data_IF_604508917266
#
_entry.id   IF_604508917266
#
_cell.length_a   1.000
_cell.length_b   1.000
_cell.length_c   1.000
_cell.angle_alpha   90.00
_cell.angle_beta   90.00
_cell.angle_gamma   90.00
#
_symmetry.space_group_name_H-M   'P 1'
#
loop_
_entity.id
_entity.type
_entity.pdbx_description
1 polymer ?
#
# COMPACT_ATOMS: atom_id res chain seq x y z
N UNK A 1 -40.91 37.17 -34.75
CA UNK A 1 -42.21 37.43 -34.10
C UNK A 1 -42.30 36.20 -33.96
N UNK A 2 -41.72 35.07 -32.96
CA UNK A 2 -41.83 34.26 -32.42
C UNK A 2 -41.04 33.99 -31.44
N UNK A 3 -40.13 34.81 -30.32
CA UNK A 3 -38.98 34.31 -29.70
C UNK A 3 -39.19 35.79 -28.48
N UNK A 4 -40.36 35.20 -27.78
CA UNK A 4 -40.70 36.18 -26.20
C UNK A 4 -42.48 35.16 -25.51
N UNK A 5 -42.67 34.78 -26.80
CA UNK A 5 -43.99 33.76 -26.14
C UNK A 5 -43.25 32.73 -25.58
N UNK A 6 -42.54 32.02 -25.71
CA UNK A 6 -41.81 30.42 -25.31
C UNK A 6 -41.15 30.58 -23.70
N UNK A 7 -40.60 32.13 -23.91
CA UNK A 7 -39.64 32.55 -22.69
C UNK A 7 -39.93 32.73 -20.99
N UNK A 8 -41.55 32.64 -21.63
CA UNK A 8 -42.66 33.33 -20.56
C UNK A 8 -43.23 32.37 -19.86
N UNK A 9 -43.34 31.27 -20.06
CA UNK A 9 -44.31 29.59 -20.20
C UNK A 9 -43.53 28.98 -19.39
N UNK A 10 -42.11 29.46 -19.09
CA UNK A 10 -41.12 28.28 -18.05
C UNK A 10 -41.01 29.25 -16.75
N UNK A 11 -41.73 30.99 -16.69
CA UNK A 11 -41.27 31.35 -15.61
C UNK A 11 -42.82 31.37 -14.76
N UNK A 12 -43.68 31.05 -15.34
CA UNK A 12 -45.10 31.03 -14.86
C UNK A 12 -45.35 29.96 -13.61
N UNK A 13 -44.81 28.98 -13.24
CA UNK A 13 -44.90 27.68 -12.76
C UNK A 13 -44.16 27.38 -11.35
N UNK A 14 -43.44 28.45 -11.00
CA UNK A 14 -42.55 28.78 -10.14
C UNK A 14 -43.11 29.05 -8.66
N UNK A 15 -44.60 29.33 -9.02
CA UNK A 15 -45.49 29.87 -7.78
C UNK A 15 -47.13 29.21 -7.68
N UNK A 16 -46.51 28.20 -7.05
CA UNK A 16 -47.25 27.55 -5.99
C UNK A 16 -47.14 26.12 -5.45
N UNK A 17 -46.21 26.07 -4.69
CA UNK A 17 -46.13 24.78 -3.44
C UNK A 17 -45.92 25.25 -1.90
N UNK A 18 -47.08 25.49 -1.46
CA UNK A 18 -47.30 26.03 -0.04
C UNK A 18 -46.59 24.69 0.61
N UNK A 19 -45.43 25.61 1.57
CA UNK A 19 -45.42 25.03 3.38
C UNK A 19 -45.30 23.35 3.53
N UNK A 20 -44.04 22.44 2.91
CA UNK A 20 -43.99 21.81 3.92
C UNK A 20 -42.37 22.19 4.19
N UNK A 21 -41.91 22.79 5.00
CA UNK A 21 -40.71 22.76 5.76
C UNK A 21 -40.38 21.25 6.08
N UNK A 22 -39.32 20.71 5.85
CA UNK A 22 -39.08 19.57 6.72
C UNK A 22 -38.68 20.04 7.70
N UNK A 23 -39.06 19.78 8.94
CA UNK A 23 -38.65 20.26 10.33
C UNK A 23 -37.06 19.91 10.13
N UNK A 24 -36.35 20.42 10.65
CA UNK A 24 -34.97 20.06 11.10
C UNK A 24 -34.82 18.80 11.39
N UNK A 25 -34.43 17.68 11.07
CA UNK A 25 -33.92 16.46 11.27
C UNK A 25 -32.85 16.56 12.82
N UNK A 26 -33.74 16.47 13.32
CA UNK A 26 -33.20 16.49 15.28
C UNK A 26 -31.62 15.48 15.24
N UNK A 27 -30.80 16.59 15.30
CA UNK A 27 -29.95 16.02 15.40
C UNK A 27 -29.91 14.37 16.50
N UNK A 28 -30.31 13.53 15.88
CA UNK A 28 -30.05 12.30 17.31
C UNK A 28 -28.44 12.34 17.53
N UNK A 29 -28.29 13.16 18.07
CA UNK A 29 -26.74 13.05 18.31
C UNK A 29 -26.47 11.62 19.73
N UNK A 30 -26.25 10.87 18.88
CA UNK A 30 -25.89 9.68 19.88
C UNK A 30 -25.45 8.31 19.24
N UNK A 31 -24.61 7.68 18.40
CA UNK A 31 -24.87 6.71 17.57
C UNK A 31 -25.37 5.56 18.22
N UNK A 32 -26.24 5.13 17.40
CA UNK A 32 -26.80 3.74 18.10
C UNK A 32 -25.89 2.97 18.72
N UNK A 33 -26.62 2.66 19.96
CA UNK A 33 -26.00 1.80 20.90
C UNK A 33 -25.75 0.25 20.18
N UNK A 34 -26.49 -0.08 19.07
CA UNK A 34 -26.10 -1.06 18.30
C UNK A 34 -25.51 -1.12 17.61
N UNK A 35 -25.05 0.36 16.83
CA UNK A 35 -24.42 0.42 15.66
C UNK A 35 -23.00 0.94 16.38
N UNK A 36 -22.50 1.17 17.86
CA UNK A 36 -21.68 1.32 18.11
C UNK A 36 -21.02 0.17 18.51
N UNK A 37 -21.60 -0.84 19.10
CA UNK A 37 -21.39 -2.18 19.40
C UNK A 37 -21.27 -3.28 17.75
N UNK A 38 -21.41 -2.95 16.68
CA UNK A 38 -21.70 -3.74 15.63
C UNK A 38 -19.94 -3.62 14.90
N UNK A 39 -20.03 -1.52 14.97
CA UNK A 39 -18.66 -0.89 14.42
C UNK A 39 -17.65 -1.60 15.07
N UNK A 40 -17.78 -1.88 16.28
CA UNK A 40 -16.43 -1.75 16.73
C UNK A 40 -15.62 -3.16 17.06
N UNK A 41 -17.03 -4.30 16.66
CA UNK A 41 -16.65 -5.59 16.32
C UNK A 41 -15.79 -5.48 14.71
N UNK A 42 -16.26 -5.01 14.14
CA UNK A 42 -16.15 -4.77 12.63
C UNK A 42 -14.55 -4.17 12.42
N UNK A 43 -14.54 -3.02 13.23
CA UNK A 43 -13.10 -2.31 13.58
C UNK A 43 -11.92 -3.07 14.05
N UNK A 44 -12.24 -3.93 14.91
CA UNK A 44 -11.49 -4.68 15.81
C UNK A 44 -10.88 -5.66 15.10
N UNK A 45 -11.96 -6.54 14.08
CA UNK A 45 -11.43 -8.05 13.17
C UNK A 45 -10.78 -7.06 11.83
N UNK A 46 -10.63 -5.69 11.65
CA UNK A 46 -9.80 -5.03 10.24
C UNK A 46 -8.38 -5.48 11.32
N UNK A 47 -8.54 -4.46 12.51
CA UNK A 47 -7.24 -4.26 13.20
C UNK A 47 -6.53 -5.17 13.26
N UNK A 48 -6.97 -6.65 13.90
CA UNK A 48 -6.41 -7.46 14.51
C UNK A 48 -6.43 -8.47 13.29
N UNK A 49 -6.68 -8.62 12.05
CA UNK A 49 -6.33 -9.35 11.08
C UNK A 49 -4.80 -9.54 10.34
N UNK A 50 -4.72 -11.04 9.53
CA UNK A 50 -3.57 -11.12 10.53
C UNK A 50 -2.22 -9.96 8.98
N UNK A 51 -2.91 -9.63 7.86
CA UNK A 51 -2.36 -8.52 7.01
C UNK A 51 -1.52 -7.55 8.02
N UNK A 52 -2.83 -7.01 8.71
CA UNK A 52 -2.16 -5.99 9.62
C UNK A 52 -1.46 -5.92 11.22
N UNK A 53 -1.00 -7.24 11.18
CA UNK A 53 -0.20 -7.56 12.00
C UNK A 53 1.72 -8.03 11.25
N UNK A 54 1.28 -8.11 10.04
CA UNK A 54 2.40 -8.35 9.52
C UNK A 54 3.63 -7.67 9.97
N UNK A 55 5.10 -7.28 10.63
CA UNK A 55 5.82 -6.47 10.90
C UNK A 55 6.72 -6.96 9.68
N UNK A 56 7.19 -7.86 9.34
CA UNK A 56 8.42 -7.99 8.37
C UNK A 56 7.90 -7.47 7.14
N UNK A 57 8.48 -6.61 6.66
CA UNK A 57 8.18 -5.96 5.11
C UNK A 57 7.88 -6.97 4.12
N UNK A 58 7.29 -6.81 2.93
CA UNK A 58 6.66 -8.02 2.05
C UNK A 58 7.20 -7.18 0.60
N UNK A 59 6.91 -8.15 -0.50
CA UNK A 59 6.92 -7.39 -2.23
C UNK A 59 6.43 -6.29 -1.88
N UNK A 60 5.39 -5.82 -1.66
CA UNK A 60 3.81 -4.54 -1.34
C UNK A 60 4.89 -3.14 -1.65
N UNK A 61 5.61 -3.48 -0.34
CA UNK A 61 6.25 -2.32 0.42
C UNK A 61 7.50 -2.18 0.14
N UNK A 62 8.40 -3.15 -0.36
CA UNK A 62 9.55 -2.67 -0.66
C UNK A 62 9.88 -1.69 -2.19
N UNK A 63 8.82 -1.41 -2.73
CA UNK A 63 8.87 -0.63 -3.53
C UNK A 63 8.62 0.64 -3.29
N UNK A 64 8.28 1.37 -1.84
CA UNK A 64 8.17 2.68 -1.37
C UNK A 64 9.12 3.32 -1.52
N UNK A 65 9.01 4.32 -2.53
CA UNK A 65 9.45 5.85 -2.49
C UNK A 65 10.17 6.50 -1.75
N UNK A 66 9.34 6.42 -0.21
CA UNK A 66 9.44 7.01 1.08
C UNK A 66 10.62 6.39 1.01
N UNK A 67 12.14 6.82 1.46
CA UNK A 67 13.16 6.15 2.33
C UNK A 67 12.80 6.32 3.73
N UNK A 68 12.32 7.51 4.00
CA UNK A 68 12.14 7.29 5.84
C UNK A 68 10.92 6.17 6.11
N UNK A 69 9.84 5.74 5.51
CA UNK A 69 9.07 5.02 6.28
C UNK A 69 9.48 3.29 5.53
N UNK A 70 10.56 3.19 4.42
CA UNK A 70 10.92 2.33 4.10
C UNK A 70 12.32 1.60 5.54
N UNK A 71 12.95 2.15 5.78
CA UNK A 71 13.68 2.21 7.07
C UNK A 71 13.00 1.93 8.17
N UNK A 72 12.22 3.15 8.22
CA UNK A 72 10.96 2.98 9.75
C UNK A 72 10.40 1.24 9.89
N UNK A 73 9.89 0.40 8.69
CA UNK A 73 9.69 -1.08 8.27
C UNK A 73 10.61 -1.42 8.65
N UNK A 74 11.71 -1.59 8.00
CA UNK A 74 13.28 -2.20 8.26
C UNK A 74 13.34 -2.64 9.58
N UNK A 75 13.63 -1.43 10.34
CA UNK A 75 13.55 -1.66 11.84
C UNK A 75 12.36 -2.21 12.97
N UNK A 76 11.74 -2.42 11.89
CA UNK A 76 9.75 -2.35 13.30
C UNK A 76 9.84 -1.70 13.61
N UNK A 77 9.82 -0.49 13.52
CA UNK A 77 9.07 0.79 13.89
C UNK A 77 7.55 0.42 14.44
N UNK A 78 7.26 1.04 15.83
CA UNK A 78 5.48 0.54 15.81
C UNK A 78 4.35 1.67 14.81
N UNK A 79 3.45 1.55 14.45
CA UNK A 79 3.05 1.44 13.82
C UNK A 79 1.79 1.90 14.04
N UNK A 80 0.94 3.28 13.95
CA UNK A 80 -0.40 3.51 15.00
C UNK A 80 -1.15 3.13 13.23
N UNK A 81 -1.77 2.02 13.26
CA UNK A 81 -2.87 1.53 12.48
C UNK A 81 -4.37 2.02 13.02
N UNK A 82 -5.18 2.82 12.11
CA UNK A 82 -6.03 2.76 12.48
C UNK A 82 -7.44 1.68 11.12
N UNK A 83 -8.61 1.53 11.91
CA UNK A 83 -9.19 0.48 10.89
C UNK A 83 -8.85 0.95 9.21
N UNK A 84 -8.59 0.03 8.41
CA UNK A 84 -9.04 0.54 7.26
C UNK A 84 -10.13 -0.57 6.88
N UNK A 85 -10.95 0.73 6.38
CA UNK A 85 -11.90 0.16 6.03
C UNK A 85 -12.00 -0.34 4.01
N UNK A 86 -11.19 0.41 3.32
CA UNK A 86 -11.23 0.09 1.97
C UNK A 86 -10.01 -0.97 1.56
N UNK A 87 -9.21 -0.91 2.50
CA UNK A 87 -8.17 -2.32 2.13
C UNK A 87 -8.84 -3.58 2.97
N UNK A 88 -9.92 -3.28 3.89
CA UNK A 88 -10.26 -4.58 4.35
C UNK A 88 -11.73 -5.10 2.65
N UNK A 89 -12.23 -4.16 2.58
CA UNK A 89 -13.35 -4.10 1.09
C UNK A 89 -11.93 -5.53 -0.61
N UNK A 90 -10.98 -4.49 -0.45
CA UNK A 90 -9.92 -5.29 -1.30
C UNK A 90 -9.70 -7.02 -0.67
N UNK A 91 -9.39 -6.99 0.88
CA UNK A 91 -9.06 -8.18 1.10
C UNK A 91 -10.22 -9.56 0.99
N UNK A 92 -11.36 -8.75 1.18
CA UNK A 92 -12.82 -9.81 0.73
C UNK A 92 -12.79 -10.29 -0.53
N UNK A 93 -12.13 -9.03 -1.43
CA UNK A 93 -12.44 -9.69 -2.63
C UNK A 93 -11.45 -10.52 -3.07
N UNK A 94 -10.36 -10.30 -2.50
CA UNK A 94 -9.40 -11.07 -3.13
C UNK A 94 -9.38 -12.67 -2.57
N UNK A 95 -10.06 -12.94 -1.14
CA UNK A 95 -10.46 -14.02 -0.69
C UNK A 95 -11.70 -14.47 -1.60
N UNK A 96 -12.82 -13.85 -2.30
CA UNK A 96 -13.11 -14.41 -2.52
C UNK A 96 -12.81 -14.97 -4.28
N UNK A 97 -11.77 -14.26 -5.03
CA UNK A 97 -11.16 -15.02 -5.82
C UNK A 97 -10.22 -16.38 -5.64
N UNK A 98 -9.81 -16.47 -4.23
CA UNK A 98 -8.72 -17.40 -4.30
C UNK A 98 -9.78 -18.15 -3.86
N UNK A 99 -10.65 -18.60 -3.65
CA UNK A 99 -11.96 -19.51 -3.48
C UNK A 99 -12.19 -19.77 -5.17
N UNK A 100 -13.31 -18.92 -6.23
CA UNK A 100 -13.40 -18.99 -7.30
C UNK A 100 -12.75 -19.56 -8.38
N UNK A 101 -11.33 -19.16 -8.70
CA UNK A 101 -10.78 -19.89 -9.35
C UNK A 101 -10.67 -21.31 -9.42
N UNK A 102 -10.00 -22.17 -8.31
CA UNK A 102 -10.10 -23.39 -7.92
C UNK A 102 -11.39 -24.06 -7.84
N UNK A 103 -12.52 -23.28 -7.24
CA UNK A 103 -14.37 -24.02 -7.75
C UNK A 103 -14.54 -23.99 -9.01
N UNK A 104 -14.04 -23.19 -9.80
CA UNK A 104 -14.11 -23.39 -11.44
C UNK A 104 -13.32 -23.90 -12.29
N UNK A 105 -12.46 -24.27 -11.90
CA UNK A 105 -11.13 -24.69 -12.65
C UNK A 105 -10.23 -26.03 -12.18
N UNK A 106 -11.14 -26.63 -10.76
CA UNK A 106 -10.39 -27.35 -10.53
C UNK A 106 -9.27 -27.00 -9.67
N UNK A 107 -8.13 -28.15 -8.11
CA UNK A 107 -7.60 -27.99 -7.39
C UNK A 107 -6.59 -28.98 -8.06
N UNK A 108 -6.88 -29.69 -9.33
CA UNK A 108 -5.96 -30.94 -10.01
C UNK A 108 -4.78 -30.63 -10.97
N UNK A 109 -3.43 -30.84 -10.63
CA UNK A 109 -2.13 -30.57 -11.26
C UNK A 109 -2.57 -30.34 -12.78
N UNK A 110 -3.71 -29.92 -13.52
CA UNK A 110 -3.88 -29.70 -15.12
C UNK A 110 -4.87 -28.31 -14.84
N UNK A 111 -4.81 -27.78 -13.78
CA UNK A 111 -5.81 -26.74 -13.68
C UNK A 111 -4.59 -25.15 -14.42
N UNK A 112 -5.52 -24.40 -15.11
CA UNK A 112 -4.56 -23.65 -15.50
C UNK A 112 -3.76 -22.28 -14.52
N UNK A 113 -4.55 -22.38 -13.45
CA UNK A 113 -4.72 -21.25 -12.06
C UNK A 113 -4.29 -21.67 -11.30
N UNK A 114 -3.64 -21.17 -10.16
CA UNK A 114 -3.29 -21.21 -9.09
C UNK A 114 -3.42 -19.56 -8.19
N UNK A 115 -4.46 -19.62 -7.95
CA UNK A 115 -4.68 -18.38 -7.06
C UNK A 115 -3.51 -18.64 -5.67
N UNK A 116 -3.37 -17.58 -4.82
CA UNK A 116 -3.02 -17.61 -4.10
C UNK A 116 -1.68 -18.23 -3.42
N UNK A 117 -0.42 -17.78 -4.50
CA UNK A 117 0.70 -18.89 -4.65
C UNK A 117 1.69 -18.09 -4.22
N UNK A 118 1.82 -18.74 -2.45
CA UNK A 118 3.06 -18.54 -1.59
C UNK A 118 4.37 -18.68 -2.47
N UNK A 119 5.27 -17.46 -2.60
CA UNK A 119 6.59 -17.41 -2.95
C UNK A 119 7.53 -16.58 -2.46
N UNK A 120 8.79 -17.53 -1.98
CA UNK A 120 9.73 -16.46 -1.83
C UNK A 120 10.67 -15.89 -2.84
N UNK A 121 10.57 -14.46 -2.49
CA UNK A 121 10.94 -13.39 -3.21
C UNK A 121 12.55 -12.78 -3.53
N UNK A 122 13.07 -13.19 -2.14
CA UNK A 122 14.79 -13.06 -2.24
C UNK A 122 14.79 -13.16 -0.40
N UNK A 123 16.19 -12.44 -0.20
CA UNK A 123 16.58 -12.80 1.64
C UNK A 123 16.72 -11.30 1.86
N UNK A 124 16.52 -10.77 2.78
CA UNK A 124 17.43 -9.59 3.29
C UNK A 124 18.21 -10.27 4.41
N UNK A 125 19.14 -9.91 5.05
CA UNK A 125 20.36 -10.04 5.72
C UNK A 125 20.70 -8.93 6.84
N UNK A 126 20.52 -9.21 8.28
CA UNK A 126 20.68 -8.45 9.26
C UNK A 126 22.27 -9.13 10.35
N UNK A 127 22.68 -8.69 10.68
CA UNK A 127 23.68 -9.06 12.19
C UNK A 127 23.25 -9.55 13.28
N UNK A 128 21.52 -9.07 13.03
CA UNK A 128 20.68 -10.01 14.08
C UNK A 128 20.24 -11.54 13.66
N UNK A 129 20.57 -11.66 12.43
CA UNK A 129 20.03 -12.84 11.90
C UNK A 129 18.66 -12.14 10.59
N UNK A 130 19.25 -12.52 9.34
CA UNK A 130 18.02 -11.99 8.26
C UNK A 130 16.78 -12.99 8.33
N UNK A 131 15.93 -12.87 7.05
CA UNK A 131 14.57 -13.25 6.89
C UNK A 131 14.30 -13.17 5.44
N UNK A 132 13.69 -14.71 4.95
CA UNK A 132 13.17 -14.73 3.61
C UNK A 132 11.75 -13.79 3.56
N UNK A 133 12.13 -13.02 2.28
CA UNK A 133 11.08 -11.89 1.97
C UNK A 133 10.07 -13.00 1.10
N UNK A 134 8.71 -13.66 1.66
CA UNK A 134 8.03 -13.79 1.35
C UNK A 134 6.83 -13.00 0.84
N UNK A 135 6.22 -13.10 -0.90
CA UNK A 135 5.08 -12.93 -1.49
C UNK A 135 3.82 -13.89 -1.48
N UNK A 136 2.79 -13.21 -1.86
CA UNK A 136 1.69 -14.30 -2.20
C UNK A 136 1.31 -13.29 -3.02
N UNK A 137 1.16 -14.83 -4.55
CA UNK A 137 0.48 -14.29 -5.49
C UNK A 137 -0.64 -13.97 -5.72
N UNK A 138 -1.57 -13.37 -6.21
CA UNK A 138 -3.11 -13.17 -6.16
C UNK A 138 -3.38 -14.68 -7.39
N UNK A 139 -3.16 -14.47 -8.45
CA UNK A 139 -3.20 -15.59 -9.29
C UNK A 139 -1.89 -15.90 -10.55
N UNK A 140 -1.82 -17.09 -10.53
CA UNK A 140 -1.06 -17.67 -11.81
C UNK A 140 -1.47 -18.01 -12.59
N UNK A 141 -1.46 -17.80 -13.85
CA UNK A 141 -1.22 -18.18 -14.75
C UNK A 141 -0.67 -19.29 -16.30
N UNK A 142 -0.87 -20.34 -15.64
CA UNK A 142 0.11 -21.51 -16.28
C UNK A 142 0.32 -21.46 -17.56
N UNK A 143 -0.76 -21.37 -18.40
CA UNK A 143 -0.74 -21.27 -19.86
C UNK A 143 0.12 -20.04 -20.22
N UNK A 144 -0.38 -18.61 -19.78
CA UNK A 144 0.17 -17.84 -20.78
C UNK A 144 1.14 -17.23 -19.27
N UNK A 145 1.89 -18.17 -18.83
CA UNK A 145 2.96 -17.98 -18.02
C UNK A 145 2.93 -16.55 -17.15
N UNK A 146 1.77 -15.78 -17.13
CA UNK A 146 1.44 -14.49 -16.33
C UNK A 146 1.20 -15.01 -14.84
N UNK A 147 2.01 -13.93 -14.17
CA UNK A 147 1.47 -13.65 -12.49
C UNK A 147 0.71 -11.97 -12.67
N UNK A 148 -0.73 -12.66 -11.84
CA UNK A 148 -1.49 -11.24 -11.67
C UNK A 148 -1.94 -11.27 -9.89
N UNK A 149 -1.93 -10.06 -10.19
CA UNK A 149 -2.65 -8.98 -8.89
C UNK A 149 -3.63 -8.21 -9.03
N UNK A 150 -4.83 -8.20 -7.78
CA UNK A 150 -5.90 -7.86 -8.41
C UNK A 150 -5.48 -6.24 -7.21
N UNK A 151 -6.47 -5.22 -7.87
CA UNK A 151 -6.52 -4.29 -7.76
C UNK A 151 -7.55 -3.46 -6.96
N UNK A 152 -8.47 -3.39 -5.91
CA UNK A 152 -9.86 -3.17 -6.02
C UNK A 152 -9.67 -1.67 -5.63
N UNK A 153 -10.22 -0.61 -6.36
CA UNK A 153 -9.61 0.25 -6.33
C UNK A 153 -10.68 1.88 -6.50
N UNK A 154 -10.59 3.05 -6.14
CA UNK A 154 -11.70 4.19 -6.15
C UNK A 154 -11.07 4.52 -7.87
N UNK A 155 -12.39 5.02 -7.96
CA UNK A 155 -12.41 6.54 -9.45
C UNK A 155 -10.85 7.07 -9.91
N UNK A 156 -10.69 7.35 -8.54
CA UNK A 156 -9.26 8.50 -8.64
C UNK A 156 -7.87 7.68 -9.03
N UNK A 157 -8.07 6.63 -8.36
CA UNK A 157 -7.21 5.36 -8.81
C UNK A 157 -7.23 5.22 -10.29
N UNK A 158 -7.80 4.75 -10.95
CA UNK A 158 -8.03 3.88 -12.02
C UNK A 158 -8.07 5.34 -13.20
N UNK A 159 -8.19 6.43 -12.71
CA UNK A 159 -7.87 7.88 -13.69
C UNK A 159 -6.35 8.43 -13.56
N UNK A 160 -5.86 7.79 -12.53
CA UNK A 160 -4.43 8.11 -12.74
C UNK A 160 -3.63 7.03 -13.08
N UNK A 161 -4.13 5.67 -13.03
CA UNK A 161 -3.29 4.49 -14.09
C UNK A 161 -3.47 4.10 -15.04
N UNK A 162 -4.61 5.05 -15.65
CA UNK A 162 -5.42 5.17 -17.13
C UNK A 162 -3.93 6.18 -17.71
N UNK A 163 -3.39 7.41 -16.88
CA UNK A 163 -2.81 8.05 -17.15
C UNK A 163 -1.23 8.06 -17.17
N UNK A 164 -1.07 6.91 -16.47
CA UNK A 164 0.14 7.15 -15.87
C UNK A 164 1.13 5.68 -15.82
N UNK A 165 0.08 4.52 -16.32
CA UNK A 165 0.10 3.05 -15.52
C UNK A 165 0.51 2.70 -14.25
N UNK A 166 0.91 1.47 -13.55
CA UNK A 166 1.26 1.50 -12.14
C UNK A 166 2.28 2.40 -11.73
N UNK A 167 2.16 2.49 -10.71
CA UNK A 167 3.16 2.90 -10.09
C UNK A 167 4.73 1.98 -9.82
N UNK A 168 5.27 2.75 -9.11
CA UNK A 168 6.38 2.34 -8.59
C UNK A 168 6.57 0.86 -8.24
N UNK A 169 5.57 1.14 -7.02
CA UNK A 169 5.29 0.11 -5.35
C UNK A 169 4.98 -0.79 -6.53
N UNK A 170 3.87 -1.29 -7.02
CA UNK A 170 2.97 -1.98 -7.91
C UNK A 170 4.13 -2.46 -9.12
N UNK A 171 4.84 -1.93 -10.41
CA UNK A 171 6.01 -3.01 -10.76
C UNK A 171 6.42 -3.07 -10.06
N UNK A 172 7.19 -2.91 -8.93
CA UNK A 172 8.29 -3.93 -7.82
C UNK A 172 7.83 -5.03 -7.83
N UNK A 173 6.65 -5.32 -7.07
CA UNK A 173 5.97 -5.70 -6.61
C UNK A 173 5.59 -6.97 -7.84
N UNK A 174 4.95 -6.30 -8.43
CA UNK A 174 4.93 -7.78 -9.75
C UNK A 174 6.12 -8.31 -10.29
N UNK A 175 7.56 -7.70 -10.37
CA UNK A 175 8.93 -8.19 -10.15
C UNK A 175 8.94 -9.00 -9.78
N UNK A 176 8.76 -8.92 -8.31
CA UNK A 176 9.22 -9.76 -7.22
C UNK A 176 8.76 -10.64 -6.87
N UNK A 177 7.03 -10.95 -7.72
CA UNK A 177 6.45 -11.87 -7.73
C UNK A 177 7.24 -13.23 -8.93
N UNK A 178 7.18 -12.30 -10.37
CA UNK A 178 7.91 -13.14 -11.18
C UNK A 178 9.05 -13.90 -10.50
N UNK A 179 10.26 -13.02 -9.87
CA UNK A 179 11.04 -13.55 -9.12
C UNK A 179 11.27 -14.88 -8.41
N UNK A 180 9.77 -14.69 -7.80
CA UNK A 180 9.71 -15.68 -6.75
C UNK A 180 9.30 -17.18 -7.42
N UNK A 181 8.10 -16.99 -8.28
CA UNK A 181 8.02 -18.07 -9.25
C UNK A 181 9.08 -18.66 -10.05
N UNK A 182 10.40 -17.79 -10.40
CA UNK A 182 11.53 -18.14 -11.21
C UNK A 182 12.35 -18.90 -10.24
N UNK A 183 12.19 -18.38 -9.36
CA UNK A 183 13.41 -19.19 -8.06
C UNK A 183 13.20 -20.68 -7.68
N UNK A 184 11.59 -20.78 -8.27
CA UNK A 184 10.81 -22.04 -8.03
C UNK A 184 11.18 -22.92 -9.00
N UNK A 185 11.74 -22.56 -10.20
CA UNK A 185 11.45 -23.19 -11.81
C UNK A 185 10.45 -23.07 -12.22
N UNK A 186 9.07 -22.24 -12.00
CA UNK A 186 8.48 -22.02 -12.82
C UNK A 186 8.71 -20.61 -14.49
N UNK A 187 8.46 -20.90 -15.23
CA UNK A 187 8.07 -20.07 -16.39
C UNK A 187 7.51 -18.81 -16.11
N UNK A 188 8.15 -17.42 -16.28
CA UNK A 188 7.28 -16.38 -16.23
C UNK A 188 7.34 -15.82 -17.67
N UNK A 189 6.77 -15.10 -18.13
CA UNK A 189 6.94 -14.46 -19.52
C UNK A 189 6.34 -12.97 -19.23
N UNK A 190 5.01 -12.99 -18.10
CA UNK A 190 4.43 -11.36 -18.15
C UNK A 190 4.12 -11.06 -16.55
N UNK A 191 4.05 -10.15 -16.36
CA UNK A 191 3.57 -9.37 -15.14
C UNK A 191 2.23 -8.33 -15.32
N UNK A 192 1.18 -9.43 -14.58
CA UNK A 192 0.13 -8.26 -14.63
C UNK A 192 -0.75 -7.70 -13.37
N UNK A 193 -1.19 -6.44 -13.15
CA UNK A 193 -2.02 -6.29 -12.62
C UNK A 193 -3.19 -5.77 -12.76
N UNK A 194 -3.97 -5.83 -12.33
CA UNK A 194 -5.54 -5.71 -13.08
C UNK A 194 -6.45 -5.35 -11.93
N UNK A 195 -6.70 -3.47 -12.34
CA UNK A 195 -7.34 -2.76 -11.68
C UNK A 195 -8.70 -2.70 -11.78
N UNK A 196 -9.63 -3.53 -11.03
CA UNK A 196 -10.68 -3.74 -10.42
C UNK A 196 -11.44 -2.41 -9.88
N UNK A 197 -12.62 -1.89 -10.72
CA UNK A 197 -13.74 -0.59 -10.11
C UNK A 197 -14.01 -1.06 -8.44
N UNK A 198 -13.61 -0.82 -7.38
CA UNK A 198 -14.82 -0.53 -6.30
C UNK A 198 -15.90 0.30 -6.46
N UNK A 199 -16.19 1.30 -7.37
CA UNK A 199 -17.64 1.90 -7.34
C UNK A 199 -18.01 2.03 -8.64
N UNK A 200 -17.64 1.59 -9.51
CA UNK A 200 -18.30 0.88 -10.70
C UNK A 200 -19.16 -0.65 -10.40
N UNK A 201 -20.39 -0.22 -11.34
CA UNK A 201 -21.33 -1.68 -11.61
C UNK A 201 -20.54 -3.00 -12.42
N UNK A 202 -19.57 -1.96 -13.32
CA UNK A 202 -18.92 -2.89 -14.56
C UNK A 202 -17.52 -3.32 -14.32
N UNK A 203 -17.26 -4.82 -14.08
CA UNK A 203 -15.80 -4.62 -14.88
C UNK A 203 -15.54 -4.20 -16.33
N UNK A 204 -16.35 -3.79 -17.18
CA UNK A 204 -15.60 -2.81 -18.47
C UNK A 204 -14.92 -1.91 -17.76
N UNK A 205 -14.90 -1.24 -16.89
CA UNK A 205 -14.50 0.13 -15.82
C UNK A 205 -13.26 -0.17 -15.72
N UNK A 206 -12.52 -1.60 -15.77
CA UNK A 206 -11.36 -1.85 -15.17
C UNK A 206 -10.12 -1.65 -16.24
N UNK A 207 -9.47 -0.99 -15.61
CA UNK A 207 -7.66 -0.92 -16.32
C UNK A 207 -6.90 -2.59 -16.16
N UNK A 208 -6.60 -2.43 -17.35
CA UNK A 208 -6.23 -3.79 -17.46
C UNK A 208 -4.60 -3.59 -18.24
N UNK A 209 -3.27 -3.54 -16.84
CA UNK A 209 -2.21 -3.92 -17.10
C UNK A 209 -1.15 -5.15 -17.58
N UNK A 210 -0.58 -5.72 -18.56
CA UNK A 210 0.11 -6.35 -19.07
C UNK A 210 1.47 -5.64 -19.27
N UNK A 211 2.84 -6.80 -18.94
CA UNK A 211 3.59 -6.07 -19.14
C UNK A 211 4.81 -7.40 -19.47
N UNK A 212 5.60 -7.60 -20.51
CA UNK A 212 6.52 -8.52 -20.37
C UNK A 212 7.13 -8.54 -18.68
N UNK A 213 7.72 -9.76 -18.22
CA UNK A 213 8.02 -10.09 -17.07
C UNK A 213 9.94 -9.66 -17.48
N UNK A 214 9.82 -8.28 -15.95
CA UNK A 214 11.23 -7.84 -16.22
C UNK A 214 11.55 -8.03 -14.74
N UNK A 215 12.84 -9.00 -14.03
CA UNK A 215 13.27 -9.17 -12.70
C UNK A 215 13.67 -7.92 -12.31
N UNK A 216 14.34 -7.02 -13.01
CA UNK A 216 15.20 -5.63 -12.41
C UNK A 216 14.42 -4.43 -11.50
N UNK A 217 13.53 -3.64 -11.73
CA UNK A 217 12.64 -3.09 -10.23
C UNK A 217 12.60 -4.31 -9.15
N UNK A 218 12.51 -5.27 -9.23
CA UNK A 218 12.50 -6.16 -7.69
C UNK A 218 13.85 -6.98 -7.38
N UNK A 219 14.82 -6.82 -9.09
CA UNK A 219 16.66 -6.49 -7.87
C UNK A 219 16.58 -5.23 -7.39
N UNK A 220 16.78 -4.18 -8.15
CA UNK A 220 16.73 -3.26 -7.18
C UNK A 220 16.37 -2.87 -6.39
N UNK A 221 14.94 -3.17 -6.13
CA UNK A 221 14.50 -2.94 -4.26
C UNK A 221 14.80 -3.87 -3.30
N UNK A 222 15.03 -5.05 -3.49
CA UNK A 222 16.24 -6.13 -2.81
C UNK A 222 17.36 -5.45 -2.89
N UNK A 223 18.18 -4.77 -3.50
CA UNK A 223 19.21 -4.00 -3.64
C UNK A 223 19.65 -2.96 -2.37
N UNK A 224 18.24 -1.96 -2.86
CA UNK A 224 18.06 -0.66 -2.17
C UNK A 224 17.62 -0.70 -0.98
N UNK A 225 16.76 -1.92 -0.13
CA UNK A 225 16.45 -2.78 0.99
C UNK A 225 17.74 -3.44 1.99
N UNK A 226 18.71 -4.03 1.20
CA UNK A 226 19.38 -4.59 1.83
C UNK A 226 21.06 -3.72 2.04
N UNK A 227 20.97 -2.90 1.16
CA UNK A 227 21.80 -1.81 1.73
C UNK A 227 21.51 -0.59 2.46
N UNK A 228 20.40 -0.17 2.91
CA UNK A 228 19.72 0.65 3.98
C UNK A 228 19.76 -0.26 5.27
N UNK A 229 19.51 -1.39 5.37
CA UNK A 229 19.83 -2.73 6.35
C UNK A 229 20.67 -2.68 6.60
N UNK A 230 22.09 -2.48 6.19
CA UNK A 230 23.40 -3.05 6.25
C UNK A 230 23.70 -1.42 6.96
N UNK A 231 23.52 -0.33 6.52
CA UNK A 231 23.71 1.10 7.45
C UNK A 231 22.74 0.79 8.78
N UNK A 232 21.75 0.71 8.67
CA UNK A 232 20.72 0.80 9.71
C UNK A 232 21.85 0.00 10.87
N UNK A 233 21.82 -0.94 10.30
CA UNK A 233 22.87 -2.00 11.42
C UNK A 233 24.40 -1.72 11.93
N UNK A 234 25.01 -0.75 10.60
CA UNK A 234 26.24 -0.64 11.00
C UNK A 234 26.39 0.95 12.20
N UNK A 235 24.74 1.99 12.31
CA UNK A 235 24.81 3.34 12.53
C UNK A 235 24.59 2.39 14.48
N UNK A 236 23.59 1.34 14.05
CA UNK A 236 23.11 0.60 15.19
C UNK A 236 24.17 0.07 16.52
N UNK A 237 24.96 -0.75 15.45
CA UNK A 237 26.42 -1.51 16.21
C UNK A 237 27.22 -0.44 16.33
N UNK A 238 28.04 0.88 15.96
CA UNK A 238 28.58 1.79 16.48
C UNK A 238 27.82 3.18 17.42
N UNK A 239 26.99 3.62 16.65
CA UNK A 239 26.55 4.81 17.29
C UNK A 239 25.35 4.54 18.47
N UNK A 240 24.62 3.23 18.48
CA UNK A 240 23.55 2.64 19.35
C UNK A 240 21.75 3.13 18.86
N UNK A 241 21.06 2.45 19.04
CA UNK A 241 19.49 2.57 18.35
C UNK A 241 18.79 4.11 18.47
N UNK A 242 19.50 4.80 19.36
CA UNK A 242 19.16 6.52 19.64
C UNK A 242 19.77 7.31 18.18
N UNK A 243 20.77 7.06 17.84
CA UNK A 243 21.28 7.66 16.96
C UNK A 243 20.87 6.91 15.14
N UNK A 244 20.50 5.76 15.13
CA UNK A 244 19.94 5.11 14.09
C UNK A 244 18.43 5.54 13.91
N UNK A 245 17.58 5.46 15.14
CA UNK A 245 16.18 6.23 14.83
C UNK A 245 16.06 7.48 14.66
N UNK A 246 17.32 8.51 14.78
CA UNK A 246 16.99 10.06 14.30
C UNK A 246 18.00 10.24 13.12
N UNK A 247 18.75 9.31 12.67
CA UNK A 247 19.06 9.06 11.30
C UNK A 247 17.45 8.49 10.01
N UNK A 248 17.05 8.15 11.10
CA UNK A 248 15.65 7.43 10.19
C UNK A 248 14.76 8.62 10.24
N UNK A 249 14.67 9.60 11.11
CA UNK A 249 13.71 10.58 11.15
C UNK A 249 14.33 11.69 10.22
N UNK A 250 15.56 11.68 10.05
CA UNK A 250 16.23 12.78 8.44
C UNK A 250 15.90 11.90 7.18
N UNK A 251 15.95 10.96 7.29
CA UNK A 251 16.00 10.65 5.59
C UNK A 251 14.81 10.97 4.84
N UNK A 252 14.97 10.78 3.55
CA UNK A 252 13.89 11.63 2.83
C UNK A 252 12.76 10.70 2.26
N UNK A 253 11.74 11.96 2.75
CA UNK A 253 10.32 11.63 2.50
C UNK A 253 9.46 11.82 1.49
N UNK A 254 8.88 10.96 0.93
CA UNK A 254 7.95 10.90 -0.50
C UNK A 254 7.28 11.89 -0.45
N UNK A 255 6.85 13.07 -1.43
CA UNK A 255 6.12 14.21 -1.72
C UNK A 255 4.43 13.05 -1.43
N UNK A 256 3.86 13.92 -0.17
CA UNK A 256 2.43 13.25 -0.03
C UNK A 256 2.30 12.11 0.55
N UNK A 257 3.55 11.74 1.31
CA UNK A 257 3.56 10.20 1.95
C UNK A 257 2.17 9.84 3.40
N UNK A 258 1.57 9.61 3.05
CA UNK A 258 0.17 9.30 4.24
C UNK A 258 0.89 8.55 5.52
N UNK A 259 1.58 7.63 5.52
CA UNK A 259 2.46 6.42 6.50
C UNK A 259 3.45 7.15 7.32
N UNK A 260 3.87 8.58 6.99
CA UNK A 260 5.27 9.37 7.76
C UNK A 260 3.99 9.46 8.94
N UNK A 261 3.34 10.12 9.32
CA UNK A 261 2.62 10.73 10.55
C UNK A 261 2.58 9.20 11.38
N UNK A 262 2.59 8.15 10.70
CA UNK A 262 1.55 6.86 11.94
C UNK A 262 3.00 6.16 12.84
N UNK A 263 4.32 6.64 12.80
CA UNK A 263 5.48 5.92 13.38
C UNK A 263 5.52 6.71 14.83
N UNK A 264 5.25 5.25 16.07
CA UNK A 264 4.91 5.94 17.49
C UNK A 264 6.53 6.73 17.78
N UNK A 265 7.73 6.55 17.01
CA UNK A 265 8.98 7.11 17.38
C UNK A 265 8.99 8.79 16.85
N UNK A 266 7.92 9.03 15.58
CA UNK A 266 7.72 10.11 15.69
C UNK A 266 6.81 11.24 16.54
N UNK A 267 6.06 10.46 17.57
CA UNK A 267 5.12 10.97 18.39
C UNK A 267 5.95 11.16 20.41
N UNK A 268 7.06 10.46 20.05
CA UNK A 268 7.47 10.85 21.10
C UNK A 268 8.71 12.08 21.36
N UNK A 269 8.66 12.99 20.70
CA UNK A 269 9.46 13.73 20.52
C UNK A 269 8.73 15.17 20.90
N UNK A 270 7.14 15.08 21.37
CA UNK A 270 6.53 15.94 21.57
C UNK A 270 5.91 15.99 22.75
N UNK A 271 6.64 15.57 24.05
CA UNK A 271 6.13 15.43 25.39
C UNK A 271 7.14 15.63 26.00
N UNK A 272 8.38 15.96 26.22
CA UNK A 272 9.71 16.55 26.42
C UNK A 272 9.73 18.45 26.71
N UNK A 273 9.07 19.12 26.25
CA UNK A 273 9.16 20.18 25.75
C UNK A 273 7.91 21.09 26.87
N UNK A 274 8.27 20.55 27.83
CA UNK A 274 7.44 21.91 28.75
C UNK A 274 8.76 21.64 29.97
N UNK A 275 9.92 22.20 29.89
CA UNK A 275 10.78 22.01 31.26
C UNK A 275 12.30 22.47 30.45
N UNK A 276 12.59 23.73 31.49
CA UNK A 276 13.74 24.30 30.62
C UNK A 276 15.23 23.15 30.66
N UNK A 277 15.75 23.13 29.45
CA UNK A 277 16.89 22.98 29.68
C UNK A 277 17.99 23.20 28.33
N UNK A 278 18.86 23.91 28.37
CA UNK A 278 19.62 24.21 26.97
C UNK A 278 20.52 23.07 27.23
N UNK A 279 20.86 22.35 25.35
CA UNK A 279 21.48 21.98 25.04
C UNK A 279 21.07 19.95 24.99
N UNK A 280 20.61 19.58 23.66
CA UNK A 280 21.17 18.85 22.58
C UNK A 280 20.38 18.66 21.54
N UNK A 281 20.16 19.43 20.61
CA UNK A 281 20.09 18.85 19.28
C UNK A 281 20.92 17.70 19.12
N UNK A 282 21.14 16.46 19.11
CA UNK A 282 21.85 15.51 18.72
C UNK A 282 22.37 15.70 17.46
N UNK A 283 23.28 16.51 16.72
CA UNK A 283 23.48 16.43 15.28
C UNK A 283 23.91 15.10 15.47
N UNK A 284 23.73 14.41 14.20
CA UNK A 284 24.14 12.84 14.00
C UNK A 284 25.67 12.90 13.30
N UNK A 285 26.41 12.24 13.69
CA UNK A 285 27.53 12.20 13.27
C UNK A 285 28.01 12.22 12.09
N UNK A 286 29.06 12.62 11.17
CA UNK A 286 29.27 13.45 10.27
C UNK A 286 29.18 12.44 9.00
N UNK A 287 29.76 11.24 9.49
CA UNK A 287 30.13 10.08 8.53
C UNK A 287 28.68 9.57 8.59
N UNK A 288 27.63 9.80 9.42
CA UNK A 288 26.37 8.71 9.15
C UNK A 288 25.73 10.02 8.86
N UNK A 289 25.67 11.01 8.78
CA UNK A 289 24.84 12.35 8.14
C UNK A 289 25.14 11.87 6.60
N UNK A 290 26.19 12.03 5.99
CA UNK A 290 26.80 11.29 4.73
C UNK A 290 26.02 10.26 4.02
N UNK A 291 25.21 9.62 4.81
CA UNK A 291 24.15 8.94 4.40
C UNK A 291 22.94 9.10 3.71
N UNK A 292 22.39 9.87 4.29
CA UNK A 292 20.95 10.46 4.38
C UNK A 292 20.60 10.77 2.89
N UNK A 293 21.39 10.89 1.26
CA UNK A 293 21.26 11.15 0.30
C UNK A 293 21.42 9.58 -0.80
N UNK A 294 22.04 8.79 -0.05
CA UNK A 294 22.89 7.78 -0.55
C UNK A 294 21.98 6.58 -1.08
N UNK A 295 20.38 6.73 -0.56
CA UNK A 295 19.48 5.79 -1.09
C UNK A 295 18.01 6.14 -1.80
N UNK A 296 18.64 5.74 -3.31
CA UNK A 296 17.63 6.25 -4.00
C UNK A 296 16.00 6.06 -4.22
N UNK A 297 15.37 7.02 -3.84
CA UNK A 297 14.16 6.57 -3.84
C UNK A 297 12.86 5.99 -5.30
N UNK A 298 13.86 6.23 -6.22
CA UNK A 298 13.28 5.79 -7.49
C UNK A 298 14.15 5.01 -7.89
N UNK A 299 13.33 3.60 -8.88
CA UNK A 299 13.74 2.71 -9.54
C UNK A 299 14.44 3.25 -11.06
N UNK A 300 15.56 3.94 -11.66
CA UNK A 300 15.18 4.08 -12.78
C UNK A 300 16.16 2.98 -13.80
N UNK A 301 15.51 2.72 -14.76
CA UNK A 301 16.12 1.37 -15.62
C UNK A 301 17.33 1.93 -16.96
N UNK A 302 18.33 1.05 -16.46
CA UNK A 302 19.76 0.86 -17.15
C UNK A 302 18.98 1.16 -18.69
N UNK A 303 19.26 2.10 -19.58
CA UNK A 303 19.53 1.72 -20.59
C UNK A 303 19.99 0.96 -21.24
#
# INVERSE_FOLDING_TARGET
MSELADILAVAGTLEQEESHSPAPASAASGESELWGGIRAIIENDIVDAPRNQQKRIGPSELGTQCVHCLAAKLVEWEQVKAPAWLPFIGTCVHEHFEHLFPRVYGEDGNTPYRSERRVTVGQLQRVSGGYEVRGSIDLVDLEHHATIDWKIVGATTLKQVRANGPSQQYRVQASLYGLGLEGEGERVEKSCIFFLPRTSQSLADAYIWESQFDPEPGRWAMRRAQNLMNVLDNIELNYGISVRDEFIRRLPRAEHCWDCGTWTQESSTSHYLSGTDSSSTSSLPADVADWLTRFPATYVPKN
#
